data_IF_595078233463
#
_entry.id   IF_595078233463
#
_cell.length_a   1.000
_cell.length_b   1.000
_cell.length_c   1.000
_cell.angle_alpha   90.00
_cell.angle_beta   90.00
_cell.angle_gamma   90.00
#
_symmetry.space_group_name_H-M   'P 1'
#
loop_
_entity.id
_entity.type
_entity.pdbx_description
1 polymer ?
#
# COMPACT_ATOMS: atom_id res chain seq x y z
N UNK A 1 2.01 15.95 12.57
CA UNK A 1 1.51 15.22 12.74
C UNK A 1 1.82 14.32 10.96
N UNK A 2 2.46 12.95 10.61
CA UNK A 2 2.74 12.52 9.63
C UNK A 2 1.40 12.35 8.53
N UNK A 3 1.21 13.05 7.54
CA UNK A 3 0.16 12.28 6.87
C UNK A 3 -0.01 11.49 6.46
N UNK A 4 -1.23 10.51 6.40
CA UNK A 4 -1.79 9.24 6.15
C UNK A 4 -2.27 8.81 5.21
N UNK A 5 -2.31 10.00 4.04
CA UNK A 5 -3.15 10.20 2.89
C UNK A 5 -2.07 8.95 2.06
N UNK A 6 -0.70 9.80 2.25
CA UNK A 6 0.51 9.20 0.92
C UNK A 6 0.75 8.13 1.37
N UNK A 7 1.08 7.50 2.15
CA UNK A 7 1.56 6.10 2.42
C UNK A 7 0.13 5.25 1.96
N UNK A 8 -1.06 5.53 2.72
CA UNK A 8 -2.06 4.47 2.50
C UNK A 8 -2.45 4.71 0.81
N UNK A 9 -2.52 5.51 0.37
CA UNK A 9 -2.74 5.73 -1.56
C UNK A 9 -1.61 5.15 -1.99
N UNK A 10 -0.60 5.44 -1.88
CA UNK A 10 0.74 4.18 -2.43
C UNK A 10 0.72 2.71 -2.29
N UNK A 11 0.43 2.33 -0.82
CA UNK A 11 0.01 0.67 -0.59
C UNK A 11 -1.29 -0.06 -1.51
N UNK A 12 -2.33 1.20 -2.08
CA UNK A 12 -3.66 0.96 -2.76
C UNK A 12 -3.13 0.82 -4.51
N UNK A 13 -2.68 1.46 -4.94
CA UNK A 13 -1.78 1.71 -5.75
C UNK A 13 -0.84 0.38 -6.24
N UNK A 14 0.01 0.10 -5.35
CA UNK A 14 0.46 -1.38 -5.40
C UNK A 14 0.26 -2.29 -5.52
N UNK A 15 -1.23 -2.41 -4.70
CA UNK A 15 -1.95 -3.23 -5.22
C UNK A 15 -2.73 -3.67 -6.41
N UNK A 16 -3.40 -2.46 -6.74
CA UNK A 16 -3.38 -2.39 -8.02
C UNK A 16 -2.83 -2.51 -9.45
N UNK A 17 -1.25 -2.28 -8.97
CA UNK A 17 -0.23 -2.20 -9.98
C UNK A 17 0.16 -3.68 -10.13
N UNK A 18 -0.33 -4.70 -9.09
CA UNK A 18 0.12 -5.97 -9.22
C UNK A 18 -1.23 -6.60 -9.55
N UNK A 19 -2.19 -6.51 -9.22
CA UNK A 19 -3.85 -6.65 -9.88
C UNK A 19 -3.69 -6.47 -11.33
N UNK A 20 -3.13 -5.92 -12.04
CA UNK A 20 -3.01 -5.85 -13.64
C UNK A 20 -2.51 -6.99 -14.05
N UNK A 21 -1.50 -7.51 -13.71
CA UNK A 21 -0.82 -8.75 -14.54
C UNK A 21 -1.49 -10.39 -14.17
N UNK A 22 -3.10 -10.16 -13.18
CA UNK A 22 -3.92 -11.55 -12.78
C UNK A 22 -4.91 -11.34 -13.58
N UNK A 23 -5.52 -12.30 -13.44
CA UNK A 23 -6.53 -12.70 -13.95
C UNK A 23 -8.25 -12.10 -13.35
N UNK A 24 -8.76 -11.44 -13.68
CA UNK A 24 -9.95 -10.40 -13.42
C UNK A 24 -10.84 -10.95 -12.57
N UNK A 25 -10.80 -12.55 -12.39
CA UNK A 25 -11.64 -13.00 -11.73
C UNK A 25 -11.14 -13.07 -9.77
N UNK A 26 -9.85 -12.65 -9.97
CA UNK A 26 -8.96 -12.66 -8.89
C UNK A 26 -9.61 -11.24 -8.36
N UNK A 27 -9.87 -10.36 -8.96
CA UNK A 27 -9.79 -8.69 -8.82
C UNK A 27 -10.86 -8.84 -7.34
N UNK A 28 -12.25 -9.12 -7.63
CA UNK A 28 -12.90 -9.29 -6.63
C UNK A 28 -12.80 -9.89 -5.37
N UNK A 29 -11.91 -10.85 -4.96
CA UNK A 29 -11.37 -11.32 -3.60
C UNK A 29 -10.57 -10.38 -2.99
N UNK A 30 -9.46 -10.01 -4.18
CA UNK A 30 -8.69 -9.26 -3.54
C UNK A 30 -9.10 -7.83 -3.04
N UNK A 31 -9.87 -7.09 -3.61
CA UNK A 31 -10.84 -5.45 -3.39
C UNK A 31 -11.62 -6.30 -2.47
N UNK A 32 -12.56 -7.53 -1.76
CA UNK A 32 -13.11 -7.89 -0.88
C UNK A 32 -12.35 -8.20 0.18
N UNK A 33 -10.61 -8.63 -0.03
CA UNK A 33 -10.33 -9.01 1.34
C UNK A 33 -9.60 -7.82 2.11
N UNK A 34 -9.45 -7.01 0.94
CA UNK A 34 -8.85 -5.09 1.16
C UNK A 34 -10.38 -4.53 2.17
N UNK A 35 -11.13 -4.52 1.72
CA UNK A 35 -12.50 -3.87 1.97
C UNK A 35 -12.77 -4.05 3.76
N UNK A 36 -12.26 -5.75 3.90
CA UNK A 36 -12.65 -6.70 5.10
C UNK A 36 -11.43 -6.06 5.96
N UNK A 37 -10.35 -6.14 5.35
CA UNK A 37 -9.27 -5.63 6.43
C UNK A 37 -9.22 -4.33 6.91
N UNK A 38 -9.78 -3.30 5.87
CA UNK A 38 -10.17 -1.95 6.47
C UNK A 38 -11.00 -2.19 7.37
N UNK A 39 -12.23 -2.56 7.23
CA UNK A 39 -13.66 -2.54 8.30
C UNK A 39 -13.00 -3.18 9.31
N UNK A 40 -12.28 -4.10 9.51
CA UNK A 40 -11.32 -4.80 10.78
C UNK A 40 -10.63 -4.25 11.67
N UNK A 41 -9.77 -3.56 10.56
CA UNK A 41 -8.51 -2.69 11.29
C UNK A 41 -9.65 -0.96 12.15
N UNK A 42 -10.96 -0.74 11.68
CA UNK A 42 -11.44 0.17 11.66
C UNK A 42 -11.67 -0.05 13.81
N UNK A 43 -11.94 -1.77 13.97
CA UNK A 43 -12.31 -1.94 15.36
C UNK A 43 -11.07 -2.14 16.14
N UNK A 44 -9.92 -2.75 15.79
CA UNK A 44 -8.62 -2.59 16.17
C UNK A 44 -8.58 -0.99 17.33
N UNK A 45 -7.98 -1.19 18.71
CA UNK A 45 -7.51 -0.06 19.43
C UNK A 45 -6.43 0.61 18.99
N UNK A 46 -5.89 1.69 18.46
CA UNK A 46 -5.16 2.09 17.99
C UNK A 46 -4.30 3.33 19.09
N UNK A 47 -3.25 3.32 19.64
CA UNK A 47 -2.58 4.13 20.61
C UNK A 47 -1.53 4.74 19.75
N UNK A 48 -1.29 6.28 19.52
CA UNK A 48 -0.46 7.22 19.31
C UNK A 48 0.61 6.42 19.45
N UNK A 49 1.51 5.35 20.26
CA UNK A 49 2.29 5.08 20.59
C UNK A 49 2.64 4.24 19.56
N UNK A 50 2.17 3.00 18.98
CA UNK A 50 2.25 2.63 17.94
C UNK A 50 2.51 3.01 16.15
N UNK A 51 2.30 4.57 16.30
CA UNK A 51 2.17 5.26 15.01
C UNK A 51 3.35 4.59 14.28
N UNK A 52 5.09 5.08 14.84
CA UNK A 52 6.01 4.33 13.61
C UNK A 52 6.12 3.20 13.31
N UNK A 53 5.62 2.57 14.11
CA UNK A 53 5.38 0.61 13.22
C UNK A 53 3.94 0.51 12.49
N UNK A 54 3.52 1.32 13.05
CA UNK A 54 2.20 1.13 11.81
C UNK A 54 3.07 2.20 10.64
N UNK A 55 3.32 3.25 10.35
CA UNK A 55 3.57 3.66 8.87
C UNK A 55 4.82 2.37 8.23
N UNK A 56 5.49 2.34 9.18
CA UNK A 56 6.84 1.17 8.55
C UNK A 56 6.19 0.19 8.22
N UNK A 57 5.20 -0.90 8.34
CA UNK A 57 4.16 -1.80 8.54
C UNK A 57 3.89 -1.44 6.95
N UNK A 58 2.99 -0.35 6.80
CA UNK A 58 2.73 0.20 5.43
C UNK A 58 3.63 0.27 4.46
N UNK A 59 5.04 1.10 4.97
CA UNK A 59 6.19 0.79 3.70
C UNK A 59 6.31 -0.35 3.31
N UNK A 60 6.87 -1.24 4.39
CA UNK A 60 6.92 -2.32 4.05
C UNK A 60 6.00 -3.38 3.19
N UNK A 61 4.77 -2.84 3.22
CA UNK A 61 3.75 -4.02 2.91
C UNK A 61 4.06 -3.42 1.13
N UNK A 62 3.92 -1.90 1.06
CA UNK A 62 4.10 -1.26 -0.47
C UNK A 62 5.36 -1.83 -1.18
N UNK A 63 6.42 -2.20 -0.37
CA UNK A 63 7.41 -2.70 -1.02
C UNK A 63 7.01 -4.16 -1.52
N UNK A 64 6.34 -4.80 -0.32
CA UNK A 64 6.22 -6.27 -1.02
C UNK A 64 5.08 -6.30 -1.98
N UNK A 65 4.07 -5.56 -1.97
CA UNK A 65 3.10 -5.19 -3.43
C UNK A 65 3.59 -5.05 -4.01
N UNK A 66 4.06 -3.73 -4.47
CA UNK A 66 5.54 -3.54 -5.84
C UNK A 66 6.26 -4.65 -6.45
N UNK A 67 7.07 -5.42 -5.03
CA UNK A 67 7.58 -6.31 -5.47
C UNK A 67 7.25 -7.46 -6.40
N UNK A 68 5.71 -7.95 -5.54
CA UNK A 68 4.69 -8.70 -6.52
C UNK A 68 4.85 -8.58 -7.85
N UNK A 69 4.61 -7.38 -8.64
CA UNK A 69 4.39 -7.27 -10.23
C UNK A 69 5.99 -7.40 -10.59
N UNK A 70 6.85 -8.31 -10.21
CA UNK A 70 8.34 -8.63 -10.70
C UNK A 70 8.26 -10.75 -10.40
N UNK A 71 7.07 -10.91 -9.71
CA UNK A 71 7.00 -12.40 -9.12
C UNK A 71 6.89 -13.00 -11.25
N UNK A 72 7.24 -13.90 -11.42
CA UNK A 72 6.92 -14.60 -12.63
C UNK A 72 5.86 -16.17 -12.68
N UNK A 73 5.46 -16.23 -11.79
CA UNK A 73 4.15 -17.37 -11.67
C UNK A 73 3.00 -16.37 -11.26
N UNK A 74 2.85 -14.85 -10.84
CA UNK A 74 1.47 -14.31 -10.48
C UNK A 74 1.03 -14.77 -9.44
N UNK A 75 -0.25 -14.64 -9.06
CA UNK A 75 -1.04 -14.24 -7.74
C UNK A 75 -1.88 -15.43 -7.87
N UNK A 76 -2.17 -16.10 -6.87
CA UNK A 76 -3.10 -17.13 -6.62
C UNK A 76 -4.21 -16.64 -5.90
N UNK A 77 -5.26 -16.75 -5.54
CA UNK A 77 -6.65 -16.81 -4.57
C UNK A 77 -5.85 -16.45 -3.07
N UNK A 78 -5.18 -17.29 -2.29
CA UNK A 78 -4.82 -17.19 -1.74
C UNK A 78 -3.94 -16.08 -1.27
N UNK A 79 -2.87 -15.51 -2.35
CA UNK A 79 -2.21 -14.88 -2.03
C UNK A 79 -2.66 -13.44 -2.22
N UNK A 80 -3.92 -13.54 -2.95
CA UNK A 80 -4.53 -11.93 -3.40
C UNK A 80 -5.54 -11.75 -1.87
N UNK A 81 -6.03 -12.45 -1.42
CA UNK A 81 -6.55 -12.48 -0.01
C UNK A 81 -5.56 -12.15 0.70
N UNK A 82 -4.16 -12.60 0.70
CA UNK A 82 -3.69 -12.12 1.56
C UNK A 82 -2.80 -10.69 1.64
N UNK A 83 -2.67 -10.75 0.14
CA UNK A 83 -2.17 -9.52 0.10
C UNK A 83 -3.00 -8.22 0.06
N UNK A 84 -4.49 -8.81 -0.34
CA UNK A 84 -5.89 -7.13 0.07
C UNK A 84 -6.06 -7.38 1.43
N UNK A 85 -6.05 -8.50 2.56
CA UNK A 85 -6.28 -8.15 3.47
C UNK A 85 -5.22 -6.96 3.98
N UNK A 86 -3.95 -7.49 4.09
CA UNK A 86 -2.33 -6.82 4.86
C UNK A 86 -3.07 -5.13 3.97
N UNK A 87 -2.95 -5.36 2.75
CA UNK A 87 -3.41 -3.65 2.08
C UNK A 87 -4.35 -2.82 3.10
N UNK A 88 -5.20 -3.72 2.75
CA UNK A 88 -6.88 -3.29 4.06
C UNK A 88 -6.30 -2.65 5.17
N UNK A 89 -5.85 -3.45 6.24
CA UNK A 89 -5.36 -2.79 7.64
C UNK A 89 -4.47 -1.93 7.63
N UNK A 90 -2.99 -2.04 6.75
CA UNK A 90 -2.22 -1.32 7.29
C UNK A 90 -2.42 -0.11 6.56
N UNK A 91 -3.56 0.38 5.16
CA UNK A 91 -4.31 1.84 4.45
C UNK A 91 -4.87 2.51 5.92
N UNK A 92 -5.81 1.59 6.52
CA UNK A 92 -6.83 1.74 7.47
C UNK A 92 -6.01 2.30 8.36
N UNK A 93 -5.03 1.30 9.69
CA UNK A 93 -4.17 2.15 10.66
C UNK A 93 -3.78 3.55 10.22
N UNK A 94 -3.00 3.17 9.04
CA UNK A 94 -1.74 4.64 8.83
C UNK A 94 -2.99 5.63 8.30
N UNK A 95 -3.88 5.47 7.62
CA UNK A 95 -4.90 7.02 7.42
C UNK A 95 -5.69 7.15 8.85
N UNK A 96 -6.01 6.28 9.98
CA UNK A 96 -6.25 6.67 11.32
C UNK A 96 -5.49 7.57 12.02
N UNK A 97 -4.32 7.34 11.90
CA UNK A 97 -3.45 8.04 12.77
C UNK A 97 -2.41 9.21 11.88
N UNK A 98 -2.89 9.28 10.78
CA UNK A 98 -2.09 9.82 10.05
C UNK A 98 -2.94 11.43 9.60
N UNK A 99 -4.49 11.47 10.12
CA UNK A 99 -5.08 12.62 9.43
C UNK A 99 -6.89 12.40 9.66
N UNK A 100 -6.88 11.16 9.88
CA UNK A 100 -8.22 10.49 9.62
C UNK A 100 -8.71 9.24 8.83
N UNK A 101 -9.82 8.63 9.23
CA UNK A 101 -9.95 7.88 8.55
C UNK A 101 -11.30 7.83 6.99
N UNK A 102 -11.20 9.77 6.70
CA UNK A 102 -11.44 9.79 5.87
C UNK A 102 -10.44 9.99 4.64
N UNK A 103 -9.05 9.72 4.94
CA UNK A 103 -8.18 9.57 3.90
C UNK A 103 -8.57 8.40 2.48
N UNK A 104 -9.00 7.28 3.83
CA UNK A 104 -8.97 6.28 2.73
C UNK A 104 -10.31 6.04 1.65
N UNK A 105 -11.01 7.36 1.57
CA UNK A 105 -12.28 7.57 0.24
C UNK A 105 -11.33 8.12 -0.66
N UNK A 106 -9.79 8.82 -0.17
CA UNK A 106 -9.44 8.73 -1.83
C UNK A 106 -8.50 7.55 -1.96
N UNK A 107 -7.65 6.81 -1.00
CA UNK A 107 -6.67 5.73 -1.00
C UNK A 107 -7.57 4.68 -1.74
N UNK A 108 -8.62 4.00 -0.51
CA UNK A 108 -9.05 2.99 -1.69
C UNK A 108 -9.60 2.98 -2.94
N UNK A 109 -10.39 3.71 -3.40
CA UNK A 109 -10.53 4.08 -5.11
C UNK A 109 -9.47 4.12 -6.11
N UNK A 110 -8.11 4.28 -5.30
CA UNK A 110 -6.77 3.77 -6.35
C UNK A 110 -6.44 2.43 -6.62
N UNK A 111 -7.41 1.47 -6.01
CA UNK A 111 -7.57 -0.19 -6.27
C UNK A 111 -7.95 0.06 -7.87
N UNK A 112 -8.97 1.04 -8.23
CA UNK A 112 -9.96 0.75 -9.70
C UNK A 112 -8.47 1.35 -10.49
N UNK A 113 -7.56 1.24 -10.40
CA UNK A 113 -6.34 1.46 -11.32
C UNK A 113 -5.59 0.04 -11.64
N UNK A 114 -6.14 -0.93 -11.25
CA UNK A 114 -5.97 -2.32 -11.72
C UNK A 114 -6.55 -2.57 -13.11
N UNK A 115 -7.38 -1.65 -13.14
CA UNK A 115 -8.64 -1.36 -14.65
C UNK A 115 -7.34 -1.21 -16.09
N UNK A 116 -7.26 0.03 -15.80
CA UNK A 116 -5.98 0.30 -17.08
C UNK A 116 -4.54 -0.30 -16.77
N UNK A 117 -4.15 -0.47 -15.29
CA UNK A 117 -2.80 -1.25 -15.69
C UNK A 117 -3.19 -2.61 -16.26
N UNK A 118 -4.47 -3.82 -16.13
CA UNK A 118 -4.71 -4.82 -17.00
C UNK A 118 -4.60 -4.11 -18.36
N UNK A 119 -5.35 -3.19 -19.06
CA UNK A 119 -5.59 -2.53 -20.48
C UNK A 119 -3.55 -3.02 -20.55
N UNK A 120 -3.10 -1.79 -20.12
CA UNK A 120 -1.64 -1.72 -20.41
C UNK A 120 -0.88 -3.45 -20.54
N UNK A 121 -1.36 -4.00 -19.30
CA UNK A 121 -0.50 -5.90 -19.61
C UNK A 121 -1.34 -6.40 -20.87
N UNK A 122 -2.51 -6.41 -20.89
CA UNK A 122 -2.96 -7.06 -22.51
C UNK A 122 -2.47 -6.13 -23.77
N UNK A 123 -2.10 -5.39 -23.91
CA UNK A 123 -1.63 -4.74 -24.52
C UNK A 123 -0.05 -4.61 -24.92
N UNK A 124 0.55 -5.45 -24.34
CA UNK A 124 1.81 -5.54 -23.82
C UNK A 124 2.64 -5.08 -23.69
N UNK A 125 2.36 -3.31 -23.28
CA UNK A 125 3.19 -2.37 -22.68
C UNK A 125 3.18 -2.64 -21.03
N UNK A 126 2.99 -3.70 -20.58
CA UNK A 126 2.82 -4.63 -18.97
C UNK A 126 4.37 -3.88 -18.64
N UNK A 127 5.36 -3.70 -19.23
CA UNK A 127 6.97 -3.26 -19.01
C UNK A 127 6.62 -1.69 -18.16
N UNK A 128 5.82 -1.04 -18.62
CA UNK A 128 5.58 0.60 -18.12
C UNK A 128 5.30 0.11 -16.62
N UNK A 129 4.39 -0.92 -16.29
CA UNK A 129 4.33 -1.08 -14.76
C UNK A 129 5.12 -1.94 -14.46
N UNK A 130 6.00 -2.73 -14.78
CA UNK A 130 6.96 -2.78 -14.36
C UNK A 130 8.00 -1.69 -13.67
N UNK A 131 8.01 -1.15 -14.47
CA UNK A 131 8.88 0.35 -14.01
C UNK A 131 8.40 0.97 -12.83
N UNK A 132 6.57 1.71 -13.23
CA UNK A 132 6.29 2.02 -12.02
C UNK A 132 6.14 1.52 -10.79
N UNK A 133 6.20 0.33 -10.61
CA UNK A 133 6.38 -0.82 -9.55
C UNK A 133 7.51 -0.80 -8.67
N UNK A 134 8.83 -0.52 -9.76
CA UNK A 134 10.15 -0.56 -9.48
C UNK A 134 10.32 1.01 -8.88
N UNK A 135 9.78 2.46 -9.18
CA UNK A 135 9.93 3.64 -8.16
C UNK A 135 9.09 3.33 -7.64
N UNK A 136 7.67 2.52 -6.91
CA UNK A 136 6.74 2.48 -6.04
C UNK A 136 7.90 1.76 -4.76
N UNK A 137 8.58 0.50 -5.42
CA UNK A 137 9.55 -0.35 -4.14
C UNK A 137 10.90 0.92 -3.67
N UNK A 138 11.28 1.67 -4.87
CA UNK A 138 12.29 1.96 -4.22
C UNK A 138 12.02 3.88 -3.58
N UNK A 139 10.72 3.81 -3.37
CA UNK A 139 10.25 5.15 -2.67
C UNK A 139 9.86 4.38 -1.19
N UNK A 140 9.35 3.42 -1.76
CA UNK A 140 8.77 2.73 -0.10
C UNK A 140 10.15 2.00 0.70
N UNK A 141 11.10 1.59 0.12
CA UNK A 141 12.44 1.34 0.98
C UNK A 141 13.35 2.85 1.42
N UNK A 142 13.57 3.80 0.26
CA UNK A 142 13.77 5.24 0.93
C UNK A 142 12.93 5.68 1.96
N UNK A 143 11.50 5.37 2.30
CA UNK A 143 10.82 6.01 3.10
C UNK A 143 11.06 5.34 4.80
N UNK A 144 11.37 3.82 4.16
CA UNK A 144 11.36 3.12 5.68
C UNK A 144 13.21 3.51 6.33
N UNK A 145 13.68 3.32 5.13
CA UNK A 145 15.09 4.13 5.78
C UNK A 145 14.99 4.90 6.30
N UNK A 146 14.28 6.51 6.00
CA UNK A 146 14.43 7.62 7.06
C UNK A 146 13.71 7.31 8.22
N UNK A 147 12.84 6.73 7.96
CA UNK A 147 12.33 6.24 9.54
C UNK A 147 13.12 5.61 10.52
N UNK A 148 13.86 4.88 10.14
CA UNK A 148 15.37 4.10 10.83
C UNK A 148 16.30 4.82 10.75
N UNK A 149 16.69 5.80 10.56
CA UNK A 149 17.83 6.70 10.53
C UNK A 149 17.71 7.77 10.97
N UNK A 150 18.31 8.51 12.57
CA UNK A 150 18.22 9.88 13.01
C UNK A 150 18.78 10.91 11.67
N UNK A 151 17.93 11.53 11.09
CA UNK A 151 18.36 12.54 10.02
C UNK A 151 18.38 13.60 10.82
N UNK A 152 19.77 14.59 10.86
CA UNK A 152 19.68 15.57 11.56
C UNK A 152 18.41 16.69 11.08
N UNK A 153 17.79 17.52 11.52
CA UNK A 153 17.24 18.86 10.88
C UNK A 153 15.40 18.15 10.87
N UNK A 154 15.54 16.69 10.71
CA UNK A 154 14.00 16.33 10.91
C UNK A 154 13.00 15.97 12.24
N UNK A 155 13.81 16.02 13.27
CA UNK A 155 13.66 16.07 14.66
C UNK A 155 13.37 17.51 15.06
N UNK A 156 12.45 17.98 15.62
CA UNK A 156 12.56 19.19 16.61
C UNK A 156 13.76 19.27 17.34
N UNK A 157 15.26 19.47 16.77
CA UNK A 157 16.39 19.79 17.30
C UNK A 157 16.23 21.37 18.20
N UNK A 158 16.36 20.75 19.77
CA UNK A 158 16.45 21.73 20.81
C UNK A 158 15.95 23.09 20.71
N UNK A 159 14.49 22.70 21.66
CA UNK A 159 13.92 23.71 21.89
C UNK A 159 13.43 23.05 23.54
N UNK A 160 14.70 22.56 23.82
CA UNK A 160 14.09 22.29 25.48
C UNK A 160 15.87 22.82 25.93
#
# INVERSE_FOLDING_TARGET
>A
MRDGLLPSAMLCVALALALGFVPTRIWGIAVAALLFGCAAALLLPVTPDHADAIFLGCWVSTVVLAGCVHLPRGMNRATAVVLGLNAGVWACLVARVGGGAANLLVAVPLVLLCVPARWLVLTGRGIALKVAASWLLAIGVMEMILMLTPTPGYKPDHME
#
